data_IF_819435225632
#
_entry.id   IF_819435225632
#
_cell.length_a   1.000
_cell.length_b   1.000
_cell.length_c   1.000
_cell.angle_alpha   90.00
_cell.angle_beta   90.00
_cell.angle_gamma   90.00
#
_symmetry.space_group_name_H-M   'P 1'
#
loop_
_entity.id
_entity.type
_entity.pdbx_description
1 polymer ?
#
# COMPACT_ATOMS: atom_id res chain seq x y z
N UNK A 1 4.47 30.39 -31.44
CA UNK A 1 5.00 29.75 -29.86
C UNK A 1 4.89 28.42 -29.65
N UNK A 2 6.65 28.12 -29.40
CA UNK A 2 6.45 26.47 -29.58
C UNK A 2 5.78 26.11 -27.83
N UNK A 3 5.07 24.82 -27.53
CA UNK A 3 3.72 24.46 -27.07
C UNK A 3 4.61 24.19 -25.75
N UNK A 4 4.52 24.71 -24.57
CA UNK A 4 5.37 24.37 -23.35
C UNK A 4 4.29 22.98 -22.83
N UNK A 5 4.72 21.81 -22.66
CA UNK A 5 4.07 20.52 -22.05
C UNK A 5 4.27 20.46 -20.30
N UNK A 6 3.53 19.83 -20.29
CA UNK A 6 2.83 19.82 -18.50
C UNK A 6 4.44 18.55 -18.08
N UNK A 7 4.47 17.47 -19.00
CA UNK A 7 5.59 16.69 -18.73
C UNK A 7 6.56 16.38 -19.92
N UNK A 8 7.59 16.21 -20.08
CA UNK A 8 8.92 16.11 -21.43
C UNK A 8 9.67 14.66 -21.04
N UNK A 9 8.41 13.33 -20.89
CA UNK A 9 9.27 12.59 -20.82
C UNK A 9 10.27 11.67 -22.24
N UNK A 10 10.27 12.50 -23.32
CA UNK A 10 11.03 12.12 -23.68
C UNK A 10 12.56 12.97 -23.77
N UNK A 11 12.27 13.91 -23.32
CA UNK A 11 13.67 14.68 -23.34
C UNK A 11 14.25 13.93 -21.60
N UNK A 12 13.73 12.99 -20.93
CA UNK A 12 14.55 12.35 -19.99
C UNK A 12 15.11 10.79 -20.43
N UNK A 13 14.05 10.70 -21.06
CA UNK A 13 15.06 9.71 -22.09
C UNK A 13 16.16 9.57 -22.69
N UNK A 14 15.67 11.00 -23.69
CA UNK A 14 17.10 11.29 -24.65
C UNK A 14 18.39 12.03 -23.69
N UNK A 15 18.18 12.44 -21.94
CA UNK A 15 19.16 12.27 -21.44
C UNK A 15 19.97 11.25 -20.84
N UNK A 16 19.16 10.01 -20.76
CA UNK A 16 19.94 8.97 -20.31
C UNK A 16 19.87 7.48 -20.64
N UNK A 17 19.84 8.20 -22.67
CA UNK A 17 19.42 7.19 -23.83
C UNK A 17 20.65 5.88 -23.72
N UNK A 18 21.68 6.47 -23.69
CA UNK A 18 22.39 5.40 -23.51
C UNK A 18 22.86 4.17 -22.90
N UNK A 19 22.39 4.79 -21.58
CA UNK A 19 22.39 3.45 -20.64
C UNK A 19 20.82 2.84 -20.69
N UNK A 20 19.78 3.76 -20.94
CA UNK A 20 18.62 3.05 -21.06
C UNK A 20 18.39 1.78 -22.33
N UNK A 21 19.00 2.34 -23.52
CA UNK A 21 18.76 1.50 -24.88
C UNK A 21 19.54 0.30 -23.96
N UNK A 22 21.16 0.31 -23.64
CA UNK A 22 21.90 -0.67 -22.93
C UNK A 22 21.09 -1.84 -22.31
N UNK A 23 20.49 -1.30 -21.48
CA UNK A 23 20.06 -2.59 -20.34
C UNK A 23 18.97 -2.75 -21.12
N UNK A 24 17.69 -1.90 -21.81
CA UNK A 24 16.91 -2.79 -22.91
C UNK A 24 17.34 -3.76 -23.52
N UNK A 25 18.68 -3.79 -24.12
CA UNK A 25 19.11 -4.82 -24.89
C UNK A 25 19.81 -5.89 -24.30
N UNK A 26 20.31 -5.80 -23.09
CA UNK A 26 21.00 -6.80 -22.30
C UNK A 26 19.87 -7.99 -21.84
N UNK A 27 18.46 -7.33 -21.54
CA UNK A 27 17.52 -7.95 -21.22
C UNK A 27 16.53 -9.01 -22.21
N UNK A 28 16.50 -8.02 -23.62
CA UNK A 28 16.34 -8.69 -24.71
C UNK A 28 17.17 -10.27 -25.29
N UNK A 29 18.24 -9.52 -25.09
CA UNK A 29 19.39 -10.93 -25.18
C UNK A 29 19.68 -11.94 -24.60
N UNK A 30 19.28 -11.88 -23.22
CA UNK A 30 18.74 -12.63 -22.10
C UNK A 30 18.15 -13.57 -21.99
N UNK A 31 16.79 -13.17 -22.88
CA UNK A 31 15.54 -13.67 -22.95
C UNK A 31 15.10 -14.10 -21.85
N UNK A 32 15.13 -13.25 -20.81
CA UNK A 32 14.45 -13.64 -19.25
C UNK A 32 13.80 -12.62 -18.78
N UNK A 33 12.58 -12.45 -19.27
CA UNK A 33 11.83 -11.08 -19.26
C UNK A 33 10.62 -11.10 -17.88
N UNK A 34 10.55 -11.62 -16.84
CA UNK A 34 9.87 -11.57 -15.81
C UNK A 34 10.42 -12.29 -14.31
N UNK A 35 10.82 -12.02 -13.36
CA UNK A 35 11.36 -12.16 -12.35
C UNK A 35 12.86 -12.35 -12.39
N UNK A 36 13.58 -11.38 -13.21
CA UNK A 36 14.49 -11.48 -13.89
C UNK A 36 15.88 -10.70 -12.83
N UNK A 37 17.29 -10.82 -13.23
CA UNK A 37 18.20 -10.27 -12.19
C UNK A 37 18.00 -8.85 -12.01
N UNK A 38 17.48 -7.85 -13.46
CA UNK A 38 17.17 -6.83 -13.15
C UNK A 38 16.07 -6.09 -11.74
N UNK A 39 15.32 -7.25 -11.76
CA UNK A 39 14.20 -7.28 -10.49
C UNK A 39 14.96 -6.80 -9.16
N UNK A 40 15.70 -8.56 -9.29
CA UNK A 40 15.80 -8.60 -8.26
C UNK A 40 17.05 -7.67 -7.46
N UNK A 41 18.34 -7.20 -8.61
CA UNK A 41 18.79 -6.07 -8.51
C UNK A 41 18.29 -4.86 -7.59
N UNK A 42 17.50 -4.45 -8.82
CA UNK A 42 16.00 -3.37 -8.20
C UNK A 42 15.74 -3.20 -7.31
N UNK A 43 15.51 -4.48 -6.35
CA UNK A 43 14.43 -4.59 -5.31
C UNK A 43 15.99 -4.54 -4.35
N UNK A 44 16.88 -4.51 -4.41
CA UNK A 44 18.21 -3.97 -3.21
C UNK A 44 18.62 -3.26 -3.56
N UNK A 45 19.32 -2.61 -4.69
CA UNK A 45 18.97 -1.06 -4.89
C UNK A 45 17.82 0.23 -4.10
N UNK A 46 16.95 -0.36 -4.66
CA UNK A 46 15.98 0.37 -4.48
C UNK A 46 15.40 0.55 -2.53
N UNK A 47 15.99 -0.73 -1.67
CA UNK A 47 15.65 -1.09 -0.50
C UNK A 47 16.92 -0.21 0.54
N UNK A 48 18.08 -0.35 -0.08
CA UNK A 48 19.24 0.64 -0.17
C UNK A 48 19.01 2.36 -0.19
N UNK A 49 18.42 2.71 -1.52
CA UNK A 49 18.56 3.90 -1.27
C UNK A 49 17.43 4.66 -0.46
N UNK A 50 15.83 3.35 -0.12
CA UNK A 50 15.14 4.17 1.18
C UNK A 50 15.56 4.11 2.38
N UNK A 51 16.32 3.40 2.30
CA UNK A 51 16.77 2.70 4.02
C UNK A 51 16.25 1.64 4.94
N UNK A 52 15.79 0.63 3.92
CA UNK A 52 14.70 -0.62 4.55
C UNK A 52 15.25 -1.72 4.06
N UNK A 53 15.01 -2.95 5.21
CA UNK A 53 15.93 -4.05 5.10
C UNK A 53 15.64 -4.99 3.72
N UNK A 54 14.18 -4.65 2.42
CA UNK A 54 13.65 -5.31 1.96
C UNK A 54 12.75 -4.10 1.05
N UNK A 55 13.09 -4.45 -0.47
CA UNK A 55 12.18 -4.10 -1.37
C UNK A 55 11.35 -5.36 -2.14
N UNK A 56 9.96 -5.39 -2.67
CA UNK A 56 9.66 -6.06 -3.55
C UNK A 56 8.78 -4.93 -4.76
N UNK A 57 9.20 -5.64 -6.12
CA UNK A 57 8.74 -4.90 -7.03
C UNK A 57 7.39 -5.58 -7.64
N UNK A 58 6.15 -4.65 -7.71
CA UNK A 58 5.38 -5.16 -8.36
C UNK A 58 4.45 -4.23 -9.39
N UNK A 59 3.71 -4.83 -9.86
CA UNK A 59 3.33 -3.86 -11.03
C UNK A 59 2.95 -2.57 -11.79
N UNK A 60 1.99 -2.30 -10.08
CA UNK A 60 1.66 -0.61 -9.93
C UNK A 60 1.78 -0.68 -8.46
N UNK A 61 1.34 0.90 -8.22
CA UNK A 61 1.07 1.21 -6.63
C UNK A 61 -0.17 1.05 -6.10
N UNK A 62 -0.83 0.55 -6.58
CA UNK A 62 -2.06 -0.27 -6.16
C UNK A 62 -2.70 -1.87 -5.62
N UNK A 63 -2.05 -2.51 -6.74
CA UNK A 63 -1.22 -4.04 -6.48
C UNK A 63 -0.16 -3.44 -4.52
N UNK A 64 0.57 -2.77 -4.40
CA UNK A 64 1.74 -1.87 -3.67
C UNK A 64 0.89 -2.67 -2.30
N UNK A 65 -0.19 -1.14 -2.61
CA UNK A 65 -1.38 -1.34 -0.95
C UNK A 65 -2.16 -2.24 -0.92
N UNK A 66 -2.73 -2.94 -1.91
CA UNK A 66 -3.14 -4.46 -1.64
C UNK A 66 -2.68 -5.31 -1.01
N UNK A 67 -1.43 -5.80 -1.58
CA UNK A 67 -0.65 -6.33 -0.40
C UNK A 67 0.00 -6.35 0.35
N UNK A 68 0.36 -5.00 0.78
CA UNK A 68 1.04 -4.21 1.84
C UNK A 68 -0.56 -4.76 3.16
N UNK A 69 -2.17 -3.87 2.61
CA UNK A 69 -2.88 -4.39 3.61
C UNK A 69 -3.34 -5.65 3.65
N UNK A 70 -3.30 -6.56 3.03
CA UNK A 70 -3.33 -8.14 3.00
C UNK A 70 -2.47 -8.93 3.72
N UNK A 71 -0.64 -8.16 3.88
CA UNK A 71 -0.21 -8.64 4.59
C UNK A 71 0.38 -7.62 6.38
N UNK A 72 -0.68 -6.92 6.64
CA UNK A 72 -1.11 -6.47 7.90
C UNK A 72 -2.65 -7.31 8.19
N UNK A 73 -2.82 -8.19 7.57
CA UNK A 73 -4.26 -8.70 7.89
C UNK A 73 -4.96 -8.44 7.87
N UNK A 74 -5.49 -7.16 7.26
CA UNK A 74 -7.28 -6.68 7.12
C UNK A 74 -7.75 -7.81 6.33
N UNK A 75 -8.87 -7.82 6.52
CA UNK A 75 -10.42 -8.55 6.24
C UNK A 75 -11.39 -7.80 5.79
N UNK A 76 -12.10 -8.52 4.86
CA UNK A 76 -13.16 -8.18 4.55
C UNK A 76 -14.31 -7.94 5.86
N UNK A 77 -14.38 -6.44 5.25
CA UNK A 77 -15.36 -5.61 6.51
C UNK A 77 -14.47 -5.01 7.48
N UNK A 78 -13.29 -5.41 7.63
CA UNK A 78 -12.52 -3.82 8.32
C UNK A 78 -12.82 -2.57 8.02
N UNK A 79 -12.40 -1.62 8.64
CA UNK A 79 -12.58 -0.38 8.43
C UNK A 79 -10.60 -0.06 8.15
N UNK A 80 -10.49 0.53 7.35
CA UNK A 80 -8.92 1.36 6.85
C UNK A 80 -9.51 2.86 6.94
N UNK A 81 -8.81 3.72 7.90
CA UNK A 81 -8.63 5.49 7.43
C UNK A 81 -7.78 5.51 6.50
N UNK A 82 -8.02 6.51 5.91
CA UNK A 82 -7.89 7.16 4.72
C UNK A 82 -8.17 8.56 4.36
N UNK A 83 -7.68 9.38 3.69
CA UNK A 83 -7.75 10.64 3.43
C UNK A 83 -8.92 10.65 2.20
N UNK A 84 -9.88 12.09 2.29
CA UNK A 84 -10.96 12.00 1.38
C UNK A 84 -10.35 13.06 -0.03
N UNK A 85 -9.17 13.66 0.27
CA UNK A 85 -8.35 14.17 -1.01
C UNK A 85 -7.08 13.58 -1.17
N UNK A 86 -7.33 12.62 -1.93
CA UNK A 86 -6.17 11.42 -2.37
C UNK A 86 -6.24 10.78 -3.62
N UNK A 87 -5.75 10.37 -4.25
CA UNK A 87 -5.92 9.39 -5.48
C UNK A 87 -6.48 8.36 -5.76
N UNK A 88 -7.79 8.43 -6.34
CA UNK A 88 -8.75 6.85 -6.22
C UNK A 88 -7.62 5.39 -6.39
N UNK A 89 -6.37 5.56 -6.61
CA UNK A 89 -6.21 3.79 -6.34
C UNK A 89 -6.34 3.80 -4.70
N UNK A 90 -5.90 4.87 -3.84
CA UNK A 90 -5.59 4.32 -2.34
C UNK A 90 -7.02 3.45 -1.96
N UNK A 91 -8.29 4.75 -2.59
CA UNK A 91 -9.14 3.68 -2.03
C UNK A 91 -9.49 2.80 -2.50
N UNK A 92 -8.99 2.61 -4.08
CA UNK A 92 -9.21 1.32 -4.56
C UNK A 92 -8.71 0.25 -4.06
N UNK A 93 -7.57 0.18 -3.88
CA UNK A 93 -6.65 -0.99 -2.83
C UNK A 93 -7.37 -1.29 -1.72
N UNK A 94 -7.93 -0.52 -0.86
CA UNK A 94 -8.84 -0.45 0.48
C UNK A 94 -9.97 -1.71 0.05
N UNK A 95 -10.89 -1.07 -0.74
CA UNK A 95 -12.27 -2.25 -1.49
C UNK A 95 -11.84 -3.27 -2.39
N UNK A 96 -10.60 -3.15 -2.65
CA UNK A 96 -10.03 -4.39 -3.42
C UNK A 96 -9.45 -5.63 -2.52
N UNK A 97 -9.46 -5.25 -1.35
CA UNK A 97 -9.29 -6.39 0.09
C UNK A 97 -10.69 -6.21 0.92
N UNK A 98 -11.56 -5.96 0.07
CA UNK A 98 -12.77 -6.16 0.52
C UNK A 98 -13.27 -5.07 2.14
N UNK A 99 -12.41 -4.29 2.46
CA UNK A 99 -12.14 -3.17 3.59
C UNK A 99 -12.82 -2.04 3.41
N UNK A 100 -14.00 -1.47 4.13
CA UNK A 100 -14.31 -0.15 4.18
C UNK A 100 -13.42 0.92 4.22
N UNK A 101 -13.98 2.14 3.41
CA UNK A 101 -12.32 2.76 3.61
C UNK A 101 -13.23 4.11 4.36
N UNK A 102 -12.91 4.79 5.58
CA UNK A 102 -13.32 5.61 6.34
C UNK A 102 -12.55 6.85 6.34
N UNK A 103 -13.00 7.39 5.48
CA UNK A 103 -12.41 9.22 5.04
C UNK A 103 -12.44 10.13 6.53
N UNK A 104 -11.28 10.69 6.13
CA UNK A 104 -10.57 11.76 7.38
C UNK A 104 -10.74 13.00 6.58
N UNK A 105 -10.87 14.52 6.96
CA UNK A 105 -10.68 15.07 6.23
C UNK A 105 -9.41 15.61 6.42
N UNK A 106 -8.99 16.79 5.41
CA UNK A 106 -7.14 17.24 5.42
C UNK A 106 -7.34 18.13 6.07
N UNK A 107 -6.21 18.56 6.46
CA UNK A 107 -5.51 19.90 7.20
C UNK A 107 -5.22 21.22 5.85
N UNK A 108 -6.27 22.17 5.54
CA UNK A 108 -6.31 22.49 4.12
C UNK A 108 -4.70 23.79 4.26
N UNK A 109 -3.45 23.63 5.07
CA UNK A 109 -2.16 24.06 4.71
C UNK A 109 -1.59 23.12 4.36
N UNK A 110 -1.26 22.15 4.70
CA UNK A 110 -0.61 20.51 4.39
C UNK A 110 -1.28 20.00 3.09
N UNK A 111 -2.85 19.86 3.43
CA UNK A 111 -3.50 18.53 1.69
C UNK A 111 -3.18 17.29 2.78
N UNK A 112 -2.49 17.08 3.95
CA UNK A 112 -2.33 16.04 4.11
C UNK A 112 -3.36 16.02 5.50
N UNK A 113 -4.16 14.19 5.73
CA UNK A 113 -4.96 14.20 6.56
C UNK A 113 -4.75 15.29 8.07
N UNK A 114 -5.52 15.55 8.41
CA UNK A 114 -5.68 16.53 9.49
C UNK A 114 -5.86 15.30 11.26
N UNK A 115 -5.06 15.74 11.64
CA UNK A 115 -5.09 14.86 13.19
C UNK A 115 -6.36 15.27 13.82
N UNK A 116 -6.85 16.44 14.16
CA UNK A 116 -8.09 16.83 14.41
C UNK A 116 -9.41 16.28 14.29
N UNK A 117 -9.72 16.12 12.86
CA UNK A 117 -10.25 15.67 11.97
C UNK A 117 -10.54 13.78 12.22
N UNK A 118 -8.74 13.41 12.44
CA UNK A 118 -9.12 11.96 12.54
C UNK A 118 -9.65 11.46 13.74
N UNK A 119 -8.97 12.51 14.84
CA UNK A 119 -9.64 12.35 16.27
C UNK A 119 -11.17 12.37 16.28
N UNK A 120 -11.60 13.56 15.98
CA UNK A 120 -13.07 13.53 15.77
C UNK A 120 -14.02 11.95 15.06
N UNK A 121 -13.34 11.51 13.85
CA UNK A 121 -13.50 10.78 13.33
C UNK A 121 -13.61 9.32 13.85
N UNK A 122 -12.71 9.02 14.94
CA UNK A 122 -12.54 7.94 15.76
C UNK A 122 -13.39 8.01 16.89
N UNK A 123 -13.78 9.01 17.65
CA UNK A 123 -14.77 9.14 18.63
C UNK A 123 -15.53 9.31 17.80
N UNK A 124 -16.77 9.35 16.64
CA UNK A 124 -17.76 9.04 15.83
C UNK A 124 -17.91 7.28 15.79
N UNK A 125 -17.04 6.91 15.28
CA UNK A 125 -17.02 5.97 14.74
C UNK A 125 -16.98 4.69 16.24
N UNK A 126 -16.27 5.05 17.19
CA UNK A 126 -16.37 4.18 18.33
C UNK A 126 -17.60 4.32 19.50
N UNK A 127 -18.61 5.17 19.39
CA UNK A 127 -20.02 5.27 19.82
C UNK A 127 -20.86 4.45 19.19
N UNK A 128 -20.94 3.81 18.14
CA UNK A 128 -21.39 2.77 17.20
C UNK A 128 -21.43 1.42 17.59
N UNK A 129 -21.06 1.17 18.92
CA UNK A 129 -20.89 -0.33 19.26
C UNK A 129 -20.00 -1.14 19.48
N UNK A 130 -19.03 -1.11 18.57
CA UNK A 130 -18.00 -2.41 18.89
C UNK A 130 -16.61 -2.25 19.77
N UNK A 131 -16.57 -3.40 20.10
CA UNK A 131 -15.36 -3.19 21.69
C UNK A 131 -13.93 -3.13 20.45
N UNK A 132 -13.06 -2.45 21.65
CA UNK A 132 -11.74 -2.03 20.75
C UNK A 132 -10.83 -3.21 21.52
N UNK A 133 -10.67 -4.27 20.58
CA UNK A 133 -9.02 -4.83 20.89
C UNK A 133 -8.37 -4.91 19.57
N UNK A 134 -7.22 -4.30 20.29
CA UNK A 134 -5.82 -4.17 19.63
C UNK A 134 -5.49 -2.52 19.29
N UNK A 135 -4.92 -2.01 20.29
CA UNK A 135 -4.26 -0.30 19.78
C UNK A 135 -2.52 -0.85 19.86
N UNK A 136 -1.98 -0.40 18.73
CA UNK A 136 -0.79 0.05 18.39
C UNK A 136 -1.02 1.52 17.39
N UNK A 137 -0.77 2.06 18.93
CA UNK A 137 -0.35 3.53 18.90
C UNK A 137 0.46 3.83 17.44
N UNK A 138 1.34 3.10 16.74
CA UNK A 138 1.95 3.19 15.65
C UNK A 138 1.28 2.63 14.32
N UNK A 139 0.27 1.73 14.09
CA UNK A 139 -0.27 1.22 12.82
C UNK A 139 -1.51 2.49 12.15
N UNK A 140 -0.92 2.78 11.45
CA UNK A 140 -1.38 3.37 9.75
C UNK A 140 -3.11 2.81 9.89
N UNK A 141 -3.11 1.69 10.19
CA UNK A 141 -4.61 0.63 10.31
C UNK A 141 -5.15 0.22 11.72
N UNK A 142 -7.06 0.49 11.13
CA UNK A 142 -7.91 0.91 12.56
C UNK A 142 -8.56 -0.93 12.08
N UNK A 143 -8.52 -1.94 12.38
CA UNK A 143 -9.12 -2.86 12.28
C UNK A 143 -10.18 -2.68 13.50
N UNK A 144 -11.69 -2.53 12.98
CA UNK A 144 -12.72 -2.79 14.10
C UNK A 144 -13.26 -4.13 13.45
N UNK A 145 -12.60 -5.50 14.36
CA UNK A 145 -13.28 -6.91 14.05
C UNK A 145 -14.58 -6.58 14.57
N UNK A 146 -15.71 -7.13 13.73
CA UNK A 146 -17.07 -7.44 14.02
C UNK A 146 -17.30 -8.31 14.51
N UNK A 147 -17.48 -8.44 15.86
CA UNK A 147 -17.71 -10.34 16.66
C UNK A 147 -18.20 -11.09 16.07
N UNK A 148 -17.39 -11.82 15.77
CA UNK A 148 -17.59 -13.39 14.80
C UNK A 148 -19.28 -13.49 15.56
N UNK A 149 -19.66 -14.01 13.98
CA UNK A 149 -20.76 -14.95 14.36
C UNK A 149 -20.39 -16.29 14.90
N UNK A 150 -20.60 -16.93 16.48
CA UNK A 150 -19.89 -17.90 16.49
C UNK A 150 -20.71 -19.43 16.04
N UNK A 151 -19.91 -19.92 15.18
CA UNK A 151 -20.14 -21.18 14.63
C UNK A 151 -18.65 -22.20 14.57
N UNK A 152 -18.54 -22.85 15.00
CA UNK A 152 -17.93 -24.23 14.56
C UNK A 152 -16.51 -23.98 15.03
N UNK A 153 -16.35 -24.71 16.47
CA UNK A 153 -15.02 -25.07 16.97
C UNK A 153 -13.91 -25.23 16.02
N UNK A 154 -12.27 -24.72 15.78
CA UNK A 154 -11.75 -24.68 15.63
C UNK A 154 -10.43 -25.96 16.20
N UNK A 155 -10.42 -27.03 16.24
CA UNK A 155 -8.93 -28.14 16.78
C UNK A 155 -7.92 -27.55 16.49
N UNK A 156 -7.49 -28.08 18.35
CA UNK A 156 -5.96 -26.90 18.48
C UNK A 156 -5.19 -28.12 17.41
N UNK A 157 -4.53 -27.08 16.48
CA UNK A 157 -3.26 -27.76 15.68
C UNK A 157 -2.02 -27.54 16.14
N UNK A 158 -0.94 -28.20 16.57
CA UNK A 158 -0.06 -28.36 17.07
C UNK A 158 0.55 -28.30 18.66
N UNK A 159 0.01 -29.61 18.82
CA UNK A 159 1.00 -30.46 19.57
C UNK A 159 2.31 -30.75 19.41
N UNK A 160 3.77 -30.47 20.12
CA UNK A 160 4.82 -30.26 19.19
C UNK A 160 5.45 -31.90 19.38
N UNK A 161 6.58 -31.67 19.08
CA UNK A 161 7.14 -33.17 19.45
C UNK A 161 8.19 -33.90 18.06
N UNK A 162 9.50 -33.54 17.98
CA UNK A 162 10.65 -34.46 17.00
C UNK A 162 10.25 -34.54 15.71
#
# INVERSE_FOLDING_TARGET
MPSIPQTNPKASYLAHQAAIDAAIAQVLTSGWYVLGQEVTAFEQEFAQYVGVSHGLGVANGTDALVIALRTCGIESGDLVITVSHTAVATVAAIELVGAVPLLVDIDPQTYTLDPNALEATLRQSSHSGAPSQGCDPGAFVWTQRRPAQDSGSCPPLWSGGD
#
